data_IF_431404114746
#
_entry.id   IF_431404114746
#
_cell.length_a   1.000
_cell.length_b   1.000
_cell.length_c   1.000
_cell.angle_alpha   90.00
_cell.angle_beta   90.00
_cell.angle_gamma   90.00
#
_symmetry.space_group_name_H-M   'P 1'
#
loop_
_entity.id
_entity.type
_entity.pdbx_description
1 polymer ?
#
# COMPACT_ATOMS: atom_id res chain seq x y z
N UNK A 1 86.73 32.65 96.83
CA UNK A 1 85.51 33.01 96.33
C UNK A 1 85.14 33.89 94.86
N UNK A 2 85.68 35.12 94.67
CA UNK A 2 85.61 35.71 93.61
C UNK A 2 85.36 34.94 92.21
N UNK A 3 86.62 34.05 92.31
CA UNK A 3 86.44 33.41 91.10
C UNK A 3 85.20 32.02 90.81
N UNK A 4 84.95 31.46 91.79
CA UNK A 4 83.81 30.31 91.93
C UNK A 4 82.39 31.13 91.35
N UNK A 5 82.11 32.13 92.07
CA UNK A 5 81.00 32.93 91.64
C UNK A 5 81.06 33.69 90.38
N UNK A 6 82.29 33.95 89.63
CA UNK A 6 82.19 34.08 88.15
C UNK A 6 81.64 32.80 87.05
N UNK A 7 82.34 31.58 87.56
CA UNK A 7 82.09 30.37 87.47
C UNK A 7 80.64 30.21 87.47
N UNK A 8 79.84 30.09 88.37
CA UNK A 8 78.52 29.95 88.78
C UNK A 8 77.56 30.47 87.81
N UNK A 9 78.08 31.98 87.83
CA UNK A 9 77.52 33.24 87.05
C UNK A 9 77.49 32.85 85.44
N UNK A 10 78.33 32.48 84.62
CA UNK A 10 78.46 31.58 83.91
C UNK A 10 77.83 30.74 83.20
N UNK A 11 77.58 29.61 84.31
CA UNK A 11 77.12 28.37 84.15
C UNK A 11 75.15 28.66 83.80
N UNK A 12 74.66 30.01 85.10
CA UNK A 12 73.47 30.22 85.01
C UNK A 12 73.72 30.79 83.08
N UNK A 13 74.06 31.79 82.78
CA UNK A 13 74.09 32.92 81.46
C UNK A 13 73.81 31.59 80.95
N UNK A 14 74.75 30.49 80.49
CA UNK A 14 74.82 29.06 79.66
C UNK A 14 73.51 28.49 79.63
N UNK A 15 72.98 28.17 81.15
CA UNK A 15 71.35 27.54 81.50
C UNK A 15 70.27 28.43 80.48
N UNK A 16 70.20 29.67 81.12
CA UNK A 16 69.64 30.64 80.30
C UNK A 16 69.40 30.51 78.82
N UNK A 17 70.39 30.56 78.45
CA UNK A 17 70.36 30.72 76.74
C UNK A 17 70.05 29.19 76.37
N UNK A 18 70.50 28.45 77.13
CA UNK A 18 70.26 26.98 76.35
C UNK A 18 68.65 26.77 76.53
N UNK A 19 68.21 27.22 77.97
CA UNK A 19 66.51 27.20 78.13
C UNK A 19 66.26 28.16 77.21
N UNK A 20 66.31 29.17 76.67
CA UNK A 20 65.88 29.80 75.68
C UNK A 20 65.85 29.28 74.38
N UNK A 21 66.85 28.75 73.72
CA UNK A 21 66.82 27.66 72.36
C UNK A 21 66.05 26.45 72.54
N UNK A 22 66.19 26.62 73.91
CA UNK A 22 64.92 24.97 73.87
C UNK A 22 63.35 25.22 73.76
N UNK A 23 63.30 26.26 74.44
CA UNK A 23 61.63 27.18 74.23
C UNK A 23 61.26 27.48 72.79
N UNK A 24 62.60 27.82 72.14
CA UNK A 24 62.13 28.30 70.94
C UNK A 24 62.17 26.95 69.79
N UNK A 25 62.87 25.80 70.17
CA UNK A 25 62.84 24.63 69.22
C UNK A 25 61.62 24.15 69.71
N UNK A 26 61.03 24.29 70.86
CA UNK A 26 60.05 23.77 71.27
C UNK A 26 58.21 24.23 70.86
N UNK A 27 58.65 25.33 70.45
CA UNK A 27 57.95 26.34 70.02
C UNK A 27 57.58 26.16 68.50
N UNK A 28 58.42 26.14 67.58
CA UNK A 28 58.56 25.42 66.33
C UNK A 28 58.06 24.33 66.04
N UNK A 29 58.43 23.09 66.97
CA UNK A 29 58.07 21.19 67.17
C UNK A 29 56.49 21.98 66.70
N UNK A 30 56.02 22.31 67.87
CA UNK A 30 54.49 22.67 68.13
C UNK A 30 53.33 23.08 66.98
N UNK A 31 54.42 24.25 65.96
CA UNK A 31 53.66 24.78 65.34
C UNK A 31 53.65 23.87 64.04
N UNK A 32 54.84 22.98 63.81
CA UNK A 32 54.81 22.17 62.98
C UNK A 32 53.94 20.96 63.10
N UNK A 33 53.88 20.43 64.46
CA UNK A 33 52.77 19.77 64.71
C UNK A 33 51.36 19.91 64.62
N UNK A 34 50.95 21.09 64.29
CA UNK A 34 49.86 21.76 64.34
C UNK A 34 49.47 21.80 62.87
N UNK A 35 50.22 22.11 62.20
CA UNK A 35 50.59 22.22 60.57
C UNK A 35 50.15 20.96 60.17
N UNK A 36 50.89 19.95 60.38
CA UNK A 36 51.00 18.68 60.10
C UNK A 36 49.69 18.40 60.46
N UNK A 37 48.57 18.35 61.43
CA UNK A 37 47.35 17.72 61.68
C UNK A 37 46.52 18.67 61.03
N UNK A 38 46.67 19.47 60.63
CA UNK A 38 45.75 20.50 59.88
C UNK A 38 45.82 19.75 58.00
N UNK A 39 46.88 19.56 57.62
CA UNK A 39 47.34 18.79 56.12
C UNK A 39 47.18 17.25 56.43
N UNK A 40 46.54 16.60 57.34
CA UNK A 40 46.47 15.04 57.70
C UNK A 40 44.91 15.40 57.38
N UNK A 41 43.72 16.20 58.59
CA UNK A 41 42.53 16.43 58.00
C UNK A 41 42.27 17.29 56.81
N UNK A 42 43.23 17.49 55.95
CA UNK A 42 42.76 18.30 54.46
C UNK A 42 42.91 17.05 53.47
N UNK A 43 43.71 15.94 54.04
CA UNK A 43 43.77 14.74 53.05
C UNK A 43 42.83 14.01 53.22
N UNK A 44 42.52 13.73 54.56
CA UNK A 44 41.57 12.94 54.68
C UNK A 44 40.09 13.66 54.13
N UNK A 45 39.53 14.68 54.31
CA UNK A 45 38.72 14.93 53.21
C UNK A 45 38.96 15.00 52.45
N UNK A 46 39.73 14.97 51.39
CA UNK A 46 40.26 14.96 50.18
C UNK A 46 39.62 13.31 49.46
N UNK A 47 40.06 12.44 50.59
CA UNK A 47 40.24 10.71 50.46
C UNK A 47 38.84 10.68 50.09
N UNK A 48 37.92 11.28 51.17
CA UNK A 48 36.32 10.94 51.36
C UNK A 48 36.09 11.67 50.55
N UNK A 49 36.05 12.45 49.34
CA UNK A 49 35.71 12.71 48.35
C UNK A 49 35.84 12.15 47.07
N UNK A 50 37.28 11.63 47.00
CA UNK A 50 38.18 10.87 45.86
C UNK A 50 37.00 9.67 46.30
N UNK A 51 36.30 9.07 47.04
CA UNK A 51 35.57 8.09 47.06
C UNK A 51 34.25 8.15 46.79
N UNK A 52 33.87 9.38 47.07
CA UNK A 52 32.29 9.34 46.94
C UNK A 52 32.62 10.23 45.34
N UNK A 53 33.55 10.36 44.79
CA UNK A 53 33.05 11.66 43.36
C UNK A 53 33.74 10.52 42.67
N UNK A 54 34.96 9.53 42.79
CA UNK A 54 35.72 8.46 42.04
C UNK A 54 34.22 7.60 41.33
N UNK A 55 33.47 7.76 40.49
CA UNK A 55 32.45 7.19 39.98
C UNK A 55 32.89 6.06 39.82
N UNK A 56 31.82 5.21 40.63
CA UNK A 56 31.73 4.00 40.58
C UNK A 56 32.57 3.15 39.66
N UNK A 57 33.93 3.09 39.73
CA UNK A 57 34.36 2.54 39.02
C UNK A 57 33.64 1.06 38.34
N UNK A 58 33.15 0.08 38.71
CA UNK A 58 32.04 -0.58 38.41
C UNK A 58 30.69 0.04 37.36
N UNK A 59 30.15 0.73 38.01
CA UNK A 59 28.89 1.71 37.14
C UNK A 59 29.82 2.04 35.87
N UNK A 60 31.29 2.57 35.59
CA UNK A 60 31.73 2.78 34.61
C UNK A 60 31.82 1.95 33.58
N UNK A 61 32.56 0.56 34.76
CA UNK A 61 32.75 -0.59 33.85
C UNK A 61 32.08 -1.17 32.95
N UNK A 62 30.30 -1.06 34.11
CA UNK A 62 29.39 -1.89 33.67
C UNK A 62 28.59 -1.40 32.79
N UNK A 63 28.66 0.11 32.62
CA UNK A 63 28.32 0.93 31.52
C UNK A 63 29.20 0.61 29.98
N UNK A 64 30.18 1.15 30.08
CA UNK A 64 31.33 0.42 28.99
C UNK A 64 31.04 -1.72 29.11
N UNK A 65 30.84 -1.77 29.59
CA UNK A 65 30.53 -3.33 29.11
C UNK A 65 29.40 -3.46 28.18
N UNK A 66 27.85 -2.66 28.51
CA UNK A 66 27.06 -2.60 28.01
C UNK A 66 27.35 -1.96 26.62
N UNK A 67 28.02 -0.89 26.69
CA UNK A 67 28.53 -0.15 25.19
C UNK A 67 29.28 -0.91 24.04
N UNK A 68 29.94 -1.88 24.86
CA UNK A 68 30.88 -3.03 24.04
C UNK A 68 30.35 -4.40 23.48
N UNK A 69 28.99 -4.27 24.14
CA UNK A 69 28.27 -5.18 23.23
C UNK A 69 27.72 -4.99 22.07
N UNK A 70 28.53 -3.41 21.28
CA UNK A 70 28.46 -3.13 19.83
C UNK A 70 28.57 -3.93 19.56
N UNK A 71 29.81 -4.76 19.81
CA UNK A 71 30.38 -5.86 18.56
C UNK A 71 29.55 -7.18 18.37
N UNK A 72 28.54 -7.48 19.56
CA UNK A 72 27.68 -8.45 19.50
C UNK A 72 26.76 -7.82 18.79
N UNK A 73 26.01 -6.64 18.64
CA UNK A 73 24.80 -5.98 18.26
C UNK A 73 25.39 -6.20 16.65
N UNK A 74 26.84 -5.61 16.39
CA UNK A 74 27.30 -6.00 14.65
C UNK A 74 26.86 -7.62 14.32
N UNK A 75 27.06 -8.45 15.54
CA UNK A 75 26.55 -9.55 15.19
C UNK A 75 25.24 -9.65 14.80
N UNK A 76 24.52 -9.35 15.73
CA UNK A 76 23.07 -9.75 15.54
C UNK A 76 22.50 -9.11 13.77
N UNK A 77 23.32 -8.43 13.06
CA UNK A 77 22.12 -7.93 12.23
C UNK A 77 23.64 -7.61 11.56
N UNK A 78 24.18 -8.68 10.29
CA UNK A 78 25.61 -7.67 9.50
C UNK A 78 24.66 -7.09 8.55
N UNK A 79 25.06 -5.48 9.04
CA UNK A 79 24.46 -4.40 7.76
C UNK A 79 24.42 -5.25 6.05
N UNK A 80 25.41 -5.96 5.76
CA UNK A 80 25.49 -6.50 4.20
C UNK A 80 24.50 -7.49 4.72
N UNK A 81 23.76 -8.35 5.31
CA UNK A 81 22.50 -8.98 4.98
C UNK A 81 21.41 -8.39 5.11
N UNK A 82 21.19 -7.04 6.12
CA UNK A 82 20.18 -6.27 5.66
C UNK A 82 19.82 -5.72 4.38
N UNK A 83 21.19 -5.07 4.11
CA UNK A 83 21.48 -4.52 2.67
C UNK A 83 21.04 -5.32 1.62
N UNK A 84 21.41 -6.92 1.82
CA UNK A 84 20.96 -7.88 0.74
C UNK A 84 19.41 -8.51 0.95
N UNK A 85 19.17 -8.26 2.15
CA UNK A 85 17.43 -8.76 1.89
C UNK A 85 16.60 -7.56 1.48
N UNK A 86 17.35 -6.06 1.90
CA UNK A 86 16.40 -5.29 1.33
C UNK A 86 16.48 -5.08 -0.18
N UNK A 87 17.20 -5.19 -0.72
CA UNK A 87 17.61 -5.42 -2.53
C UNK A 87 16.84 -6.52 -3.06
N UNK A 88 16.67 -7.83 -2.20
CA UNK A 88 16.00 -8.87 -2.45
C UNK A 88 14.80 -8.01 -2.38
N UNK A 89 14.05 -8.00 -1.55
CA UNK A 89 12.87 -7.40 -1.27
C UNK A 89 12.59 -6.30 -2.59
N UNK A 90 13.04 -5.56 -2.97
CA UNK A 90 12.85 -4.57 -3.75
C UNK A 90 13.10 -5.20 -5.44
N UNK A 91 13.77 -6.06 -5.16
CA UNK A 91 13.45 -6.88 -6.83
C UNK A 91 11.96 -7.59 -6.88
N UNK A 92 11.86 -8.02 -5.71
CA UNK A 92 10.44 -8.92 -5.83
C UNK A 92 9.16 -7.90 -6.04
N UNK A 93 9.59 -6.51 -5.35
CA UNK A 93 8.17 -5.37 -5.45
C UNK A 93 8.14 -5.59 -6.73
N UNK A 94 9.02 -5.10 -7.49
CA UNK A 94 9.75 -4.39 -9.09
C UNK A 94 9.11 -5.44 -10.06
N UNK A 95 9.31 -6.79 -9.90
CA UNK A 95 9.01 -7.88 -10.55
C UNK A 95 7.34 -8.29 -10.30
N UNK A 96 6.81 -7.74 -9.15
CA UNK A 96 5.30 -7.88 -9.07
C UNK A 96 4.62 -6.35 -9.53
N UNK A 97 4.78 -5.33 -9.82
CA UNK A 97 4.76 -4.38 -10.64
C UNK A 97 4.77 -4.38 -11.95
N UNK A 98 5.47 -4.86 -12.30
CA UNK A 98 5.50 -5.20 -13.56
C UNK A 98 4.88 -6.21 -14.18
N UNK A 99 4.68 -6.90 -13.28
CA UNK A 99 3.55 -8.35 -13.43
C UNK A 99 1.89 -7.32 -13.39
N UNK A 100 1.55 -7.24 -12.43
CA UNK A 100 0.59 -6.25 -12.22
C UNK A 100 0.16 -5.29 -13.74
N UNK A 101 1.10 -4.45 -13.76
CA UNK A 101 1.00 -3.27 -15.20
C UNK A 101 0.87 -4.47 -16.28
N UNK A 102 1.54 -5.17 -16.31
CA UNK A 102 1.31 -5.22 -17.77
C UNK A 102 0.26 -6.72 -17.85
N UNK A 103 -0.12 -7.41 -16.93
CA UNK A 103 -1.58 -7.54 -16.74
C UNK A 103 -2.60 -6.93 -17.26
N UNK A 104 -2.26 -5.35 -16.47
CA UNK A 104 -3.73 -4.59 -16.69
C UNK A 104 -3.37 -3.90 -18.47
N UNK A 105 -2.42 -3.83 -18.70
CA UNK A 105 -2.32 -3.87 -20.24
C UNK A 105 -3.33 -4.67 -21.03
N UNK A 106 -2.90 -6.20 -21.04
CA UNK A 106 -3.46 -7.34 -21.09
C UNK A 106 -4.70 -7.16 -21.18
N UNK A 107 -5.39 -6.61 -20.23
CA UNK A 107 -6.89 -6.62 -19.57
C UNK A 107 -7.49 -5.65 -20.40
N UNK A 108 -6.71 -4.37 -21.17
CA UNK A 108 -6.77 -3.44 -21.92
C UNK A 108 -6.97 -3.91 -23.41
N UNK A 109 -5.99 -4.64 -23.72
CA UNK A 109 -5.97 -5.02 -25.12
C UNK A 109 -7.11 -5.83 -25.56
N UNK A 110 -7.36 -7.18 -24.29
CA UNK A 110 -8.48 -7.83 -24.21
C UNK A 110 -9.80 -7.07 -24.78
N UNK A 111 -10.25 -5.85 -24.14
CA UNK A 111 -11.21 -5.32 -23.69
C UNK A 111 -11.57 -4.43 -24.93
N UNK A 112 -10.16 -4.21 -25.59
CA UNK A 112 -10.36 -3.22 -27.41
C UNK A 112 -10.64 -4.47 -28.19
N UNK A 113 -9.96 -5.54 -28.30
CA UNK A 113 -10.29 -6.76 -29.23
C UNK A 113 -11.77 -7.04 -29.32
N UNK A 114 -12.26 -6.87 -27.63
CA UNK A 114 -13.53 -7.44 -27.78
C UNK A 114 -14.60 -6.45 -27.98
N UNK A 115 -14.25 -4.54 -27.78
CA UNK A 115 -15.01 -3.90 -28.72
C UNK A 115 -15.20 -4.01 -29.92
N UNK A 116 -13.92 -4.25 -30.73
CA UNK A 116 -13.59 -4.11 -32.18
C UNK A 116 -14.86 -5.91 -32.79
N UNK A 117 -14.27 -6.62 -32.09
CA UNK A 117 -15.16 -7.67 -32.45
C UNK A 117 -16.84 -7.50 -32.26
N UNK A 118 -17.53 -7.00 -31.22
CA UNK A 118 -18.74 -6.34 -31.16
C UNK A 118 -19.23 -5.32 -32.04
N UNK A 119 -18.41 -4.57 -32.15
CA UNK A 119 -18.65 -3.30 -33.28
C UNK A 119 -18.88 -4.12 -34.59
N UNK A 120 -18.10 -5.32 -34.99
CA UNK A 120 -17.87 -6.10 -36.40
C UNK A 120 -19.40 -6.85 -36.52
N UNK A 121 -19.79 -7.43 -35.15
CA UNK A 121 -20.62 -8.69 -35.48
C UNK A 121 -22.12 -7.36 -34.95
N UNK A 122 -21.86 -6.72 -34.16
CA UNK A 122 -23.02 -5.39 -34.71
C UNK A 122 -23.07 -4.64 -35.79
N UNK A 123 -22.46 -4.78 -36.85
CA UNK A 123 -22.31 -4.52 -38.21
C UNK A 123 -23.94 -3.99 -38.71
N UNK A 124 -24.41 -2.77 -38.40
CA UNK A 124 -25.30 -1.92 -38.76
C UNK A 124 -25.33 -2.08 -40.25
N UNK A 125 -24.28 -2.36 -40.82
CA UNK A 125 -23.95 -2.03 -42.29
C UNK A 125 -24.83 -2.68 -43.13
N UNK A 126 -24.77 -4.20 -42.50
CA UNK A 126 -25.52 -5.20 -43.14
C UNK A 126 -27.29 -5.39 -42.40
N UNK A 127 -27.48 -5.32 -41.24
CA UNK A 127 -28.81 -5.62 -40.20
C UNK A 127 -29.87 -4.06 -41.06
N UNK A 128 -28.85 -3.00 -40.99
CA UNK A 128 -29.89 -1.97 -42.20
C UNK A 128 -30.21 -2.36 -43.30
N UNK A 129 -30.03 -2.19 -44.25
CA UNK A 129 -30.40 -3.04 -45.59
C UNK A 129 -31.36 -3.92 -45.57
N UNK A 130 -31.11 -5.02 -44.62
CA UNK A 130 -31.61 -6.33 -44.53
C UNK A 130 -32.93 -5.99 -44.01
N UNK A 131 -33.06 -5.04 -43.01
CA UNK A 131 -34.19 -4.27 -42.63
C UNK A 131 -35.12 -3.46 -43.27
N UNK A 132 -34.69 -2.94 -44.31
CA UNK A 132 -34.98 -1.97 -45.27
C UNK A 132 -35.74 -2.84 -46.12
N UNK A 133 -34.59 -4.51 -46.84
CA UNK A 133 -35.18 -5.37 -47.57
C UNK A 133 -36.96 -5.97 -47.24
N UNK A 134 -36.51 -5.90 -45.70
CA UNK A 134 -37.86 -6.73 -45.29
C UNK A 134 -38.89 -5.91 -45.38
N UNK A 135 -38.51 -4.53 -44.35
CA UNK A 135 -39.71 -3.57 -45.00
C UNK A 135 -40.80 -3.43 -46.05
N UNK A 136 -39.42 -3.16 -47.51
CA UNK A 136 -40.06 -3.36 -48.94
C UNK A 136 -40.87 -4.60 -48.95
N UNK A 137 -40.34 -5.57 -48.87
CA UNK A 137 -41.31 -6.98 -48.92
C UNK A 137 -42.50 -7.21 -48.04
N UNK A 138 -42.35 -6.99 -47.49
CA UNK A 138 -43.54 -6.30 -46.65
C UNK A 138 -44.68 -5.69 -47.00
N UNK A 139 -44.50 -4.16 -47.58
CA UNK A 139 -45.02 -3.10 -48.06
C UNK A 139 -45.92 -3.76 -49.54
N UNK A 140 -44.93 -4.43 -50.40
CA UNK A 140 -45.25 -4.97 -51.14
C UNK A 140 -46.39 -6.03 -51.03
N UNK A 141 -46.26 -6.68 -50.51
CA UNK A 141 -46.92 -7.56 -49.81
C UNK A 141 -48.31 -7.67 -49.59
N UNK A 142 -48.54 -6.36 -48.94
CA UNK A 142 -49.26 -5.24 -48.31
C UNK A 142 -50.14 -4.93 -49.31
N UNK A 143 -49.73 -4.41 -50.58
CA UNK A 143 -49.78 -3.92 -51.61
C UNK A 143 -50.29 -4.91 -52.84
N UNK A 144 -49.44 -6.11 -52.98
CA UNK A 144 -50.62 -7.15 -53.71
C UNK A 144 -51.89 -7.80 -52.84
N UNK A 145 -52.05 -7.64 -52.07
CA UNK A 145 -52.68 -8.25 -51.44
C UNK A 145 -54.10 -7.09 -51.32
N UNK A 146 -53.97 -5.86 -51.45
CA UNK A 146 -55.09 -4.56 -51.90
C UNK A 146 -55.24 -4.41 -52.81
N UNK A 147 -54.60 -4.57 -54.09
CA UNK A 147 -54.37 -5.06 -55.43
C UNK A 147 -55.17 -6.68 -55.85
N UNK A 148 -54.82 -7.52 -55.02
CA UNK A 148 -55.69 -8.78 -55.22
C UNK A 148 -57.32 -8.30 -54.63
N UNK A 149 -57.47 -7.45 -53.47
CA UNK A 149 -58.85 -7.11 -53.04
C UNK A 149 -59.61 -6.45 -54.02
N UNK A 150 -59.19 -5.27 -54.50
CA UNK A 150 -59.94 -4.84 -55.89
C UNK A 150 -58.73 -4.81 -56.62
N UNK A 151 -60.19 -5.20 -58.12
CA UNK A 151 -61.40 -5.39 -58.54
C UNK A 151 -61.59 -7.02 -58.80
N UNK A 152 -62.15 -7.58 -57.36
CA UNK A 152 -63.39 -8.64 -58.24
C UNK A 152 -64.28 -7.65 -57.83
N UNK A 153 -64.85 -7.31 -59.46
CA UNK A 153 -66.79 -7.01 -59.37
C UNK A 153 -67.29 -7.15 -58.25
N UNK A 154 -67.81 -6.20 -57.97
CA UNK A 154 -69.38 -6.72 -57.16
C UNK A 154 -70.08 -7.74 -57.96
N UNK A 155 -69.72 -9.27 -58.19
CA UNK A 155 -70.44 -10.07 -58.29
C UNK A 155 -71.74 -9.86 -57.28
N UNK A 156 -72.61 -9.64 -56.81
CA UNK A 156 -73.82 -9.73 -56.39
C UNK A 156 -73.91 -11.44 -56.13
N UNK A 157 -73.69 -11.96 -54.90
CA UNK A 157 -73.87 -13.17 -54.68
C UNK A 157 -75.15 -13.61 -54.39
N UNK A 158 -75.90 -13.04 -55.48
CA UNK A 158 -77.35 -13.39 -55.59
C UNK A 158 -77.83 -14.86 -56.47
N UNK A 159 -77.21 -15.85 -55.72
CA UNK A 159 -77.72 -17.53 -55.77
C UNK A 159 -78.95 -17.47 -56.88
N UNK A 160 -79.39 -17.10 -57.66
CA UNK A 160 -80.23 -17.33 -58.57
C UNK A 160 -80.95 -18.12 -60.07
N UNK A 161 -81.07 -18.99 -59.92
CA UNK A 161 -80.48 -20.06 -60.77
C UNK A 161 -81.09 -19.40 -61.88
N UNK A 162 -79.83 -19.27 -63.08
CA UNK A 162 -80.24 -19.55 -64.28
C UNK A 162 -81.04 -20.64 -64.80
N UNK A 163 -82.68 -20.58 -65.33
CA UNK A 163 -83.15 -21.74 -66.08
C UNK A 163 -82.30 -21.83 -67.04
N UNK A 164 -81.67 -23.10 -67.36
CA UNK A 164 -81.07 -23.59 -68.69
C UNK A 164 -82.59 -24.33 -69.67
N UNK A 165 -82.13 -23.31 -70.97
CA UNK A 165 -83.24 -23.54 -72.23
C UNK A 165 -82.39 -24.94 -72.88
N UNK A 166 -83.27 -25.96 -72.90
CA UNK A 166 -82.36 -27.09 -73.55
C UNK A 166 -83.39 -27.26 -74.87
N UNK A 167 -82.32 -27.56 -75.90
CA UNK A 167 -82.84 -27.88 -77.33
C UNK A 167 -83.78 -29.44 -77.53
N UNK A 168 -84.76 -28.86 -77.89
CA UNK A 168 -85.72 -30.58 -77.98
C UNK A 168 -85.95 -30.23 -79.40
N UNK A 169 -86.00 -31.46 -80.38
CA UNK A 169 -86.56 -31.57 -81.74
C UNK A 169 -88.36 -32.51 -81.37
N UNK A 170 -89.11 -31.96 -82.12
CA UNK A 170 -90.19 -32.12 -82.22
C UNK A 170 -90.42 -33.74 -82.57
N UNK A 171 -90.70 -34.86 -82.01
CA UNK A 171 -90.38 -36.25 -82.36
C UNK A 171 -91.36 -36.65 -83.57
N UNK A 172 -92.55 -35.65 -83.80
CA UNK A 172 -93.21 -36.00 -85.29
C UNK A 172 -92.92 -35.56 -86.81
N UNK A 173 -92.43 -34.40 -86.41
CA UNK A 173 -91.68 -33.68 -87.73
C UNK A 173 -90.33 -33.00 -87.59
N UNK A 174 -89.64 -33.80 -86.01
CA UNK A 174 -88.23 -33.20 -86.14
C UNK A 174 -87.85 -31.64 -86.28
N UNK A 175 -88.52 -30.84 -86.27
CA UNK A 175 -88.88 -29.35 -85.60
C UNK A 175 -87.67 -28.80 -84.79
N UNK A 176 -86.53 -28.55 -84.13
CA UNK A 176 -86.43 -27.80 -83.40
C UNK A 176 -86.98 -26.44 -82.69
N UNK A 177 -87.34 -27.00 -81.21
CA UNK A 177 -88.40 -26.08 -80.49
C UNK A 177 -87.57 -25.81 -78.89
N UNK A 178 -87.30 -24.76 -78.70
CA UNK A 178 -86.82 -24.28 -77.00
C UNK A 178 -88.21 -24.23 -76.33
N UNK A 179 -88.03 -24.93 -74.94
CA UNK A 179 -88.94 -24.55 -74.05
C UNK A 179 -88.09 -24.96 -72.25
N UNK A 180 -88.61 -24.17 -71.63
CA UNK A 180 -87.94 -24.54 -70.31
C UNK A 180 -88.27 -25.46 -69.93
N UNK A 181 -86.62 -25.71 -69.16
CA UNK A 181 -87.06 -27.31 -68.31
C UNK A 181 -87.93 -27.22 -67.12
N UNK A 182 -88.94 -27.49 -67.25
CA UNK A 182 -89.99 -28.19 -65.68
C UNK A 182 -88.97 -29.01 -64.61
N UNK A 183 -88.36 -28.07 -63.73
CA UNK A 183 -87.58 -29.00 -62.85
C UNK A 183 -88.75 -29.66 -61.74
N UNK A 184 -88.34 -30.50 -61.02
CA UNK A 184 -89.18 -31.23 -59.83
C UNK A 184 -89.80 -29.98 -58.96
#
# INVERSE_FOLDING_TARGET
DKQLLKRIQATITQVQEDYDKLSCVTGNLLDDSQQKQKDIEVLFQSLERLQKDKADKEDLVLGLDVKADKTALAGKVSRTQFDASMERLNETIQEMLRRVTGQGQGWHQLQQRLREEMDSKLDRLELGPFRQQLEERWQNSLEQLKEKVLPTEADDAAGIKKQLLAHFHCVSCDRPISMPVPGP
#
